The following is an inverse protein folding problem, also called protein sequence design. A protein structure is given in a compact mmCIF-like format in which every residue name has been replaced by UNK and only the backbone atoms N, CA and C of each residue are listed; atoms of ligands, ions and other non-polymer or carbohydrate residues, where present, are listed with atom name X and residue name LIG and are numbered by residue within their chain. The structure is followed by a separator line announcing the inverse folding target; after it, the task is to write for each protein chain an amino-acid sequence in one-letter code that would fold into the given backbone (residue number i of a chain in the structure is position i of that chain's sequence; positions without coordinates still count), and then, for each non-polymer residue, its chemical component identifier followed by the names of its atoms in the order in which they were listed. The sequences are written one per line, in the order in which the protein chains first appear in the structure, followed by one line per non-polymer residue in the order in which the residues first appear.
data_IF_470775670115
#
_entry.id   IF_470775670115
#
_cell.length_a   1.000
_cell.length_b   1.000
_cell.length_c   1.000
_cell.angle_alpha   90.00
_cell.angle_beta   90.00
_cell.angle_gamma   90.00
#
_symmetry.space_group_name_H-M   'P 1'
#
loop_
_entity.id
_entity.type
_entity.pdbx_description
1 polymer ?
#
# COMPACT_ATOMS: atom_id res chain seq x y z
N UNK A 1 6.08 -23.91 -21.16
CA UNK A 1 6.78 -23.37 -20.09
C UNK A 1 8.41 -23.10 -20.12
N UNK A 2 9.46 -23.47 -21.09
CA UNK A 2 10.23 -22.72 -21.34
C UNK A 2 10.40 -21.21 -21.81
N UNK A 3 9.53 -20.64 -22.87
CA UNK A 3 9.51 -19.21 -23.13
C UNK A 3 9.03 -18.86 -22.12
N UNK A 4 7.99 -18.85 -21.08
CA UNK A 4 7.72 -18.56 -19.94
C UNK A 4 8.70 -18.04 -19.13
N UNK A 5 9.52 -18.30 -18.49
CA UNK A 5 11.18 -18.95 -17.63
C UNK A 5 11.93 -17.95 -18.67
N UNK A 6 11.76 -17.72 -19.87
CA UNK A 6 12.75 -16.53 -20.88
C UNK A 6 11.92 -15.36 -20.73
N UNK A 7 10.70 -15.34 -20.64
CA UNK A 7 10.21 -14.01 -20.51
C UNK A 7 9.98 -13.28 -19.32
N UNK A 8 10.13 -14.07 -18.05
CA UNK A 8 10.43 -14.04 -16.82
C UNK A 8 11.48 -13.58 -16.22
N UNK A 9 12.86 -14.08 -17.42
CA UNK A 9 14.08 -13.56 -17.12
C UNK A 9 14.26 -12.10 -17.67
N UNK A 10 13.42 -11.88 -19.02
CA UNK A 10 13.92 -10.55 -19.90
C UNK A 10 13.05 -9.22 -18.87
N UNK A 11 12.24 -9.90 -18.56
CA UNK A 11 11.03 -8.93 -17.97
C UNK A 11 10.50 -9.52 -16.75
N UNK A 12 11.68 -9.19 -15.39
CA UNK A 12 11.68 -9.88 -14.01
C UNK A 12 10.18 -9.44 -13.48
N UNK A 13 9.14 -9.96 -12.78
CA UNK A 13 7.94 -9.57 -11.75
C UNK A 13 9.16 -8.62 -10.81
N UNK A 14 8.54 -7.51 -10.18
CA UNK A 14 9.36 -6.70 -9.39
C UNK A 14 8.19 -6.41 -8.38
N UNK A 15 8.46 -6.53 -7.55
CA UNK A 15 7.34 -6.87 -6.11
C UNK A 15 7.86 -4.53 -5.72
N UNK A 16 6.50 -4.58 -5.94
CA UNK A 16 6.53 -2.66 -5.54
C UNK A 16 5.79 -2.02 -4.58
N UNK A 17 6.11 -1.59 -4.05
CA UNK A 17 5.09 -0.69 -2.77
C UNK A 17 4.43 0.28 -3.41
N UNK A 18 3.35 0.70 -2.92
CA UNK A 18 2.74 1.82 -3.94
C UNK A 18 2.96 3.24 -3.59
N UNK A 19 4.33 3.08 -2.71
CA UNK A 19 5.09 4.01 -2.41
C UNK A 19 6.08 4.25 -3.72
N UNK A 20 7.11 3.62 -4.29
CA UNK A 20 7.60 2.95 -5.04
C UNK A 20 7.29 3.11 -6.05
N UNK A 21 6.19 2.52 -6.33
CA UNK A 21 5.30 3.05 -7.76
C UNK A 21 5.26 4.59 -8.27
N UNK A 22 5.02 5.38 -7.07
CA UNK A 22 5.02 6.25 -7.64
C UNK A 22 6.26 7.46 -7.73
N UNK A 23 7.43 6.85 -7.25
CA UNK A 23 8.94 7.20 -6.86
C UNK A 23 9.14 7.21 -8.62
N UNK A 24 8.80 5.76 -9.16
CA UNK A 24 9.10 5.41 -10.38
C UNK A 24 8.43 6.29 -11.52
N UNK A 25 6.88 6.23 -11.27
CA UNK A 25 6.34 6.96 -11.95
C UNK A 25 7.11 8.57 -11.86
N UNK A 26 7.30 9.41 -10.80
CA UNK A 26 7.80 10.81 -10.87
C UNK A 26 9.23 10.95 -11.26
N UNK A 27 9.98 9.61 -12.02
CA UNK A 27 11.70 9.69 -11.84
C UNK A 27 11.20 9.48 -13.90
N UNK A 28 10.07 8.95 -14.44
CA UNK A 28 9.58 9.42 -15.87
C UNK A 28 8.99 11.02 -16.16
N UNK A 29 8.90 11.44 -14.87
CA UNK A 29 7.72 13.10 -15.17
C UNK A 29 9.57 13.87 -15.32
N UNK A 30 9.75 13.88 -16.47
CA UNK A 30 11.35 14.84 -17.19
C UNK A 30 11.37 16.01 -16.49
N UNK A 31 12.66 16.96 -16.81
CA UNK A 31 12.90 18.31 -16.34
C UNK A 31 12.00 18.90 -16.75
N UNK A 32 10.79 18.83 -17.63
CA UNK A 32 10.44 20.00 -18.22
C UNK A 32 9.96 21.43 -17.43
N UNK A 33 10.54 22.64 -18.09
CA UNK A 33 10.85 23.86 -17.44
C UNK A 33 9.92 24.24 -16.93
N UNK A 34 8.69 23.48 -17.22
CA UNK A 34 6.95 24.10 -16.66
C UNK A 34 6.66 24.02 -14.97
N UNK A 35 7.35 22.57 -14.23
CA UNK A 35 7.15 22.09 -13.06
C UNK A 35 8.54 21.67 -12.38
N UNK A 36 8.76 23.09 -11.71
CA UNK A 36 10.00 22.72 -10.64
C UNK A 36 9.68 21.53 -9.49
N UNK A 37 10.01 20.60 -9.63
CA UNK A 37 10.13 19.67 -8.43
C UNK A 37 11.04 20.10 -7.25
N UNK A 38 10.54 21.55 -6.47
CA UNK A 38 10.92 22.35 -5.49
C UNK A 38 10.86 21.94 -4.06
N UNK A 39 11.33 22.46 -3.36
CA UNK A 39 11.25 22.80 -1.70
C UNK A 39 9.81 23.39 -1.63
N UNK A 40 9.25 23.90 -2.50
CA UNK A 40 7.92 25.15 -2.08
C UNK A 40 6.88 23.67 -2.61
N UNK A 41 6.84 23.05 -3.53
CA UNK A 41 5.95 21.57 -3.54
C UNK A 41 6.49 20.65 -2.19
N UNK A 42 7.53 20.13 -1.59
CA UNK A 42 7.69 19.48 -1.14
C UNK A 42 7.14 19.99 0.55
N UNK A 43 6.94 21.33 0.69
CA UNK A 43 6.50 21.90 2.06
C UNK A 43 5.14 21.66 1.69
N UNK A 44 4.22 22.30 0.48
CA UNK A 44 2.80 22.13 0.09
C UNK A 44 2.48 20.37 0.53
N UNK A 45 3.20 19.39 -0.30
CA UNK A 45 2.92 18.16 0.08
C UNK A 45 2.97 17.88 1.38
N UNK A 46 4.06 18.27 2.12
CA UNK A 46 3.98 18.27 3.49
C UNK A 46 2.82 18.42 4.59
N UNK A 47 2.46 19.61 4.38
CA UNK A 47 1.30 20.30 4.93
C UNK A 47 0.40 19.40 3.88
N UNK A 48 0.03 19.42 3.19
CA UNK A 48 -1.27 18.33 2.95
C UNK A 48 -1.47 17.33 3.17
N UNK A 49 -0.40 16.15 3.34
CA UNK A 49 -0.31 15.04 4.33
C UNK A 49 -0.69 14.94 5.81
N UNK A 50 -0.27 16.12 6.41
CA UNK A 50 -0.72 16.34 7.36
C UNK A 50 -2.19 16.63 7.97
N UNK A 51 -2.42 17.87 7.09
CA UNK A 51 -4.06 17.63 6.92
C UNK A 51 -4.68 16.77 6.73
N UNK A 52 -4.50 15.76 5.45
CA UNK A 52 -5.36 14.59 5.69
C UNK A 52 -4.96 13.55 6.65
N UNK A 53 -3.84 13.31 7.17
CA UNK A 53 -3.61 12.36 8.87
C UNK A 53 -4.66 13.09 9.50
N UNK A 54 -4.32 14.38 9.83
CA UNK A 54 -5.48 14.69 10.87
C UNK A 54 -6.62 14.23 10.85
N UNK A 55 -7.29 14.93 9.89
CA UNK A 55 -8.89 14.76 9.52
C UNK A 55 -9.12 13.06 9.36
N UNK A 56 -7.86 12.26 8.97
CA UNK A 56 -8.07 10.98 9.03
C UNK A 56 -8.15 10.14 10.39
N UNK A 57 -7.06 10.54 11.12
CA UNK A 57 -7.19 10.45 12.59
C UNK A 57 -8.42 10.62 13.66
N UNK A 58 -8.88 11.97 13.44
CA UNK A 58 -10.30 12.28 13.47
C UNK A 58 -11.07 11.55 13.45
N UNK A 59 -11.74 11.33 12.02
CA UNK A 59 -12.51 10.31 12.10
C UNK A 59 -12.34 8.83 12.82
N UNK A 60 -10.84 8.21 12.21
CA UNK A 60 -10.73 6.76 13.34
C UNK A 60 -11.04 7.06 14.71
N UNK A 61 -10.46 8.22 15.55
CA UNK A 61 -10.98 8.02 16.52
C UNK A 61 -12.23 8.26 16.65
N UNK A 62 -13.31 8.80 15.97
CA UNK A 62 -15.11 8.88 16.03
C UNK A 62 -15.59 7.38 15.92
N UNK A 63 -14.82 6.95 14.82
CA UNK A 63 -15.28 5.43 14.33
C UNK A 63 -14.98 4.26 15.54
N UNK A 64 -13.92 4.51 16.42
CA UNK A 64 -13.59 3.46 17.45
C UNK A 64 -13.89 3.71 18.71
N UNK A 65 -14.50 5.60 18.94
CA UNK A 65 -15.54 5.67 20.03
C UNK A 65 -17.00 4.96 19.64
N UNK A 66 -16.95 4.81 18.63
CA UNK A 66 -18.60 4.43 18.38
C UNK A 66 -18.21 2.90 18.31
N UNK A 67 -17.38 2.37 17.85
CA UNK A 67 -17.24 1.03 18.07
C UNK A 67 -17.19 0.36 19.18
N UNK A 68 -16.37 1.16 20.22
CA UNK A 68 -16.68 0.86 21.52
C UNK A 68 -17.48 1.07 22.45
N UNK A 69 -18.40 1.91 22.29
CA UNK A 69 -19.70 2.17 22.63
C UNK A 69 -20.92 1.19 22.12
N UNK A 70 -20.41 0.36 20.81
CA UNK A 70 -21.20 -0.66 20.47
C UNK A 70 -21.13 -2.20 21.46
N UNK A 71 -19.62 -2.02 21.47
CA UNK A 71 -19.11 -3.52 22.48
C UNK A 71 -19.33 -3.40 24.12
N UNK A 72 -19.54 -2.11 24.26
CA UNK A 72 -20.03 -2.27 25.55
C UNK A 72 -21.84 -2.81 25.69
N UNK A 73 -22.01 -2.04 24.49
CA UNK A 73 -23.78 -2.33 24.70
C UNK A 73 -24.18 -4.13 24.22
N UNK A 74 -22.78 -4.58 23.58
CA UNK A 74 -22.98 -5.78 23.54
C UNK A 74 -22.84 -6.67 24.35
N UNK A 75 -21.71 -6.51 25.31
CA UNK A 75 -21.54 -6.82 26.54
C UNK A 75 -23.02 -7.01 27.59
N UNK A 76 -23.55 -5.92 27.53
CA UNK A 76 -24.54 -5.67 28.44
C UNK A 76 -23.92 -4.75 29.86
N UNK A 77 -22.67 -4.28 29.35
CA UNK A 77 -22.17 -3.32 30.28
C UNK A 77 -22.89 -1.81 30.32
N UNK A 78 -24.15 -2.06 30.76
CA UNK A 78 -25.07 -0.90 30.74
C UNK A 78 -24.63 -0.34 32.34
N UNK A 79 -24.12 0.80 31.95
CA UNK A 79 -23.91 2.02 32.94
C UNK A 79 -24.56 2.85 32.30
N UNK A 80 -25.63 3.72 32.81
CA UNK A 80 -26.26 4.82 31.84
C UNK A 80 -25.59 5.91 31.22
N UNK A 81 -24.66 5.30 29.99
CA UNK A 81 -23.93 6.60 29.39
C UNK A 81 -24.56 7.11 28.41
N UNK A 82 -25.33 8.76 28.70
CA UNK A 82 -25.44 9.28 27.73
C UNK A 82 -24.92 10.02 26.96
N UNK A 83 -25.09 10.04 25.65
CA UNK A 83 -24.25 10.93 25.03
C UNK A 83 -25.14 11.64 24.20
N UNK A 84 -25.00 12.96 24.35
CA UNK A 84 -25.60 14.12 23.96
C UNK A 84 -26.99 14.44 24.49
N UNK A 85 -27.29 14.19 25.62
CA UNK A 85 -28.19 14.10 26.09
C UNK A 85 -29.77 13.28 26.25
N UNK A 86 -29.36 12.31 25.32
CA UNK A 86 -30.41 11.03 24.46
C UNK A 86 -29.62 9.88 25.56
N UNK A 87 -30.63 9.92 26.85
CA UNK A 87 -30.45 8.16 27.14
C UNK A 87 -30.74 7.00 25.88
N UNK A 88 -29.34 6.54 26.13
CA UNK A 88 -29.41 5.61 24.90
C UNK A 88 -29.72 3.94 25.59
N UNK A 89 -31.42 4.34 26.19
CA UNK A 89 -32.09 3.41 26.78
C UNK A 89 -32.59 2.53 26.02
N UNK A 90 -31.76 1.15 25.16
CA UNK A 90 -32.68 0.25 24.73
C UNK A 90 -33.17 0.64 23.28
N UNK A 91 -33.46 1.40 22.59
CA UNK A 91 -33.94 1.80 21.33
C UNK A 91 -33.93 1.36 20.46
N UNK A 92 -34.98 0.41 19.69
CA UNK A 92 -34.52 -0.56 18.63
C UNK A 92 -34.14 0.86 17.61
N UNK A 93 -32.91 0.29 16.55
CA UNK A 93 -32.48 0.79 15.44
C UNK A 93 -30.85 1.57 15.82
N UNK A 94 -30.36 2.14 17.35
CA UNK A 94 -29.42 3.01 17.55
C UNK A 94 -28.09 1.85 17.19
N UNK A 95 -28.32 0.79 17.68
CA UNK A 95 -27.17 0.03 17.14
C UNK A 95 -27.01 -0.33 15.76
N UNK A 96 -27.75 -0.18 15.08
CA UNK A 96 -27.96 -0.61 13.32
C UNK A 96 -27.34 1.00 12.79
N UNK A 97 -28.05 1.72 13.20
CA UNK A 97 -27.32 2.97 12.94
C UNK A 97 -25.84 3.55 13.22
N UNK A 98 -25.54 2.74 14.44
CA UNK A 98 -23.87 3.39 14.84
C UNK A 98 -23.22 2.04 14.25
N UNK A 99 -23.31 1.29 13.67
CA UNK A 99 -22.10 -0.06 12.75
C UNK A 99 -22.58 0.58 11.85
N UNK A 100 -23.30 1.25 10.95
CA UNK A 100 -23.48 1.55 9.77
C UNK A 100 -22.31 3.06 9.53
N UNK A 101 -22.73 4.02 10.84
CA UNK A 101 -21.73 5.19 10.85
C UNK A 101 -20.15 4.96 10.68
N UNK A 102 -20.33 3.73 12.06
CA UNK A 102 -18.86 3.20 12.38
C UNK A 102 -18.00 3.15 11.32
N UNK A 103 -18.68 1.69 10.46
CA UNK A 103 -18.04 1.35 9.36
C UNK A 103 -17.94 2.13 8.33
N UNK A 104 -18.98 2.79 7.42
CA UNK A 104 -18.61 3.92 7.18
C UNK A 104 -17.65 4.67 6.78
N UNK A 105 -17.63 5.17 8.36
CA UNK A 105 -15.99 6.55 8.78
C UNK A 105 -15.65 5.64 8.76
N UNK A 106 -15.03 4.18 8.59
CA UNK A 106 -14.26 3.68 8.87
C UNK A 106 -13.38 3.18 7.57
N UNK A 107 -14.25 2.99 6.67
CA UNK A 107 -13.81 2.91 5.18
C UNK A 107 -13.18 4.12 4.70
N UNK A 108 -14.18 5.59 4.88
CA UNK A 108 -13.70 6.62 4.56
C UNK A 108 -11.95 7.38 4.78
N UNK A 109 -12.31 6.73 6.30
CA UNK A 109 -10.87 6.77 6.46
C UNK A 109 -9.94 6.46 6.45
N UNK A 110 -10.23 4.70 5.89
CA UNK A 110 -8.87 3.90 5.07
C UNK A 110 -8.50 4.26 3.54
N UNK A 111 -9.39 5.43 3.21
CA UNK A 111 -9.33 5.95 1.76
C UNK A 111 -8.33 6.76 1.84
N UNK A 112 -8.60 7.81 2.93
CA UNK A 112 -7.61 8.54 3.24
C UNK A 112 -6.40 8.30 3.42
N UNK A 113 -6.52 6.97 4.09
CA UNK A 113 -5.05 6.43 4.68
C UNK A 113 -4.30 6.13 3.32
N UNK A 114 -5.07 5.73 2.25
CA UNK A 114 -4.33 5.67 1.04
C UNK A 114 -3.74 6.84 -0.17
N UNK A 115 -4.52 7.71 0.33
CA UNK A 115 -4.08 9.22 -0.09
C UNK A 115 -2.59 9.57 0.51
N UNK A 116 -2.42 9.51 1.78
CA UNK A 116 -1.29 9.39 2.47
C UNK A 116 -0.36 9.12 1.96
N UNK A 117 -0.37 7.43 2.07
CA UNK A 117 0.39 7.13 1.23
C UNK A 117 1.20 7.25 -0.29
N UNK A 118 0.46 7.68 -1.39
CA UNK A 118 0.35 8.35 -2.29
C UNK A 118 1.65 9.92 -2.39
N UNK A 119 0.85 10.41 -1.66
CA UNK A 119 1.61 12.02 -1.27
C UNK A 119 2.94 11.71 -0.37
N UNK A 120 3.43 11.02 0.52
CA UNK A 120 4.39 10.47 0.99
C UNK A 120 5.42 9.94 -0.26
N UNK A 121 5.10 9.09 -0.92
CA UNK A 121 5.77 8.59 -1.91
C UNK A 121 6.53 9.95 -2.80
N UNK A 122 5.26 11.11 -3.48
CA UNK A 122 6.15 12.39 -3.74
C UNK A 122 6.90 12.85 -2.97
N UNK A 123 6.42 13.27 -1.81
CA UNK A 123 7.85 13.86 -0.29
C UNK A 123 8.63 13.03 -0.27
N UNK A 124 8.78 11.43 -1.09
CA UNK A 124 10.05 10.85 -0.56
C UNK A 124 10.92 11.33 -1.99
N UNK A 125 10.28 11.18 -3.09
CA UNK A 125 10.88 11.38 -4.40
C UNK A 125 11.36 12.96 -4.44
N UNK A 126 10.79 13.76 -4.17
CA UNK A 126 11.09 15.03 -4.27
C UNK A 126 12.72 15.11 -2.75
N UNK A 127 12.26 14.84 -1.85
CA UNK A 127 13.23 14.81 -0.36
C UNK A 127 14.86 14.13 -0.70
N UNK A 128 14.77 12.78 -1.94
CA UNK A 128 15.76 12.42 -3.00
C UNK A 128 16.52 13.62 -4.07
N UNK A 129 15.50 14.20 -4.60
CA UNK A 129 15.62 14.90 -6.07
C UNK A 129 16.68 16.34 -4.62
N UNK A 130 16.25 17.26 -4.07
CA UNK A 130 16.27 18.40 -3.25
C UNK A 130 17.26 18.22 -2.34
N UNK A 131 17.84 17.30 -1.63
CA UNK A 131 18.65 16.78 -0.22
C UNK A 131 19.46 15.84 -0.58
N UNK A 132 21.06 16.12 -0.09
CA UNK A 132 22.06 14.80 -0.46
C UNK A 132 21.54 13.63 0.16
N UNK A 133 22.01 12.95 -0.41
CA UNK A 133 21.92 11.25 0.02
C UNK A 133 21.91 10.77 1.20
N UNK A 134 23.17 11.34 1.84
CA UNK A 134 23.46 11.21 3.60
C UNK A 134 22.13 11.23 4.38
N UNK A 135 21.17 12.51 4.08
CA UNK A 135 20.13 13.03 4.89
C UNK A 135 18.72 12.44 5.09
N UNK A 136 18.79 11.28 3.59
CA UNK A 136 17.46 10.74 3.44
C UNK A 136 16.86 10.13 4.39
N UNK A 137 17.90 9.59 5.39
CA UNK A 137 17.31 8.66 6.20
C UNK A 137 16.48 9.66 7.15
N UNK A 138 17.17 10.49 7.82
CA UNK A 138 16.56 11.42 8.53
C UNK A 138 15.34 12.22 7.98
N UNK A 139 15.50 12.67 6.94
CA UNK A 139 14.09 13.37 6.42
C UNK A 139 13.54 12.40 6.03
N UNK A 140 13.00 11.22 6.01
CA UNK A 140 12.42 9.81 6.01
C UNK A 140 11.73 9.91 7.69
N UNK A 141 13.22 9.91 8.49
CA UNK A 141 12.40 9.62 10.17
C UNK A 141 11.48 11.19 10.18
N UNK A 142 12.09 12.10 10.14
CA UNK A 142 11.14 13.49 10.07
C UNK A 142 10.13 13.57 9.37
N UNK A 143 9.93 13.50 8.00
CA UNK A 143 8.85 13.83 7.69
C UNK A 143 7.92 12.09 7.35
N UNK A 144 7.67 11.04 7.51
CA UNK A 144 7.41 9.74 7.81
C UNK A 144 7.87 8.56 9.00
N UNK A 145 7.68 9.23 10.14
CA UNK A 145 8.14 8.69 11.33
C UNK A 145 7.45 7.38 11.33
N UNK A 146 6.22 6.93 10.43
CA UNK A 146 5.05 5.88 10.80
C UNK A 146 5.94 4.77 9.84
N UNK A 147 6.65 4.85 8.80
CA UNK A 147 7.69 4.06 8.25
C UNK A 147 8.98 3.36 8.66
N UNK A 148 9.19 4.34 9.97
CA UNK A 148 11.03 4.20 10.63
C UNK A 148 10.67 2.78 11.87
N UNK A 149 10.38 1.90 11.19
CA UNK A 149 10.79 0.74 12.16
C UNK A 149 11.44 -0.21 11.50
N UNK A 150 12.61 0.23 12.24
CA UNK A 150 13.84 -0.16 12.25
C UNK A 150 15.24 0.53 12.71
N UNK A 151 16.28 -0.03 12.43
CA UNK A 151 17.86 0.64 12.78
C UNK A 151 17.82 1.75 11.68
N UNK A 152 18.90 2.80 12.37
CA UNK A 152 19.22 3.40 11.17
C UNK A 152 20.79 3.04 10.85
N UNK A 153 20.72 2.92 9.42
CA UNK A 153 21.78 2.35 8.88
C UNK A 153 22.52 3.76 8.10
N UNK A 154 23.32 4.42 8.73
CA UNK A 154 24.17 5.65 8.39
C UNK A 154 24.60 4.66 7.09
N UNK A 155 24.58 5.48 5.82
CA UNK A 155 25.76 5.57 4.37
C UNK A 155 26.87 6.38 4.96
N UNK A 156 27.15 7.12 5.15
CA UNK A 156 27.78 7.66 5.48
C UNK A 156 29.04 7.14 6.93
N UNK A 157 28.46 6.27 6.91
CA UNK A 157 29.65 5.16 8.72
C UNK A 157 29.40 4.06 8.02
N UNK A 158 30.35 3.48 6.89
CA UNK A 158 29.83 1.86 6.68
C UNK A 158 30.29 1.17 7.78
N UNK A 159 31.29 1.28 8.34
CA UNK A 159 32.48 0.84 9.71
C UNK A 159 31.51 0.41 10.79
N UNK A 160 30.44 0.87 11.24
CA UNK A 160 29.27 0.89 11.79
C UNK A 160 28.64 -0.15 12.04
N UNK A 161 29.10 -1.51 12.27
CA UNK A 161 28.56 -2.66 12.40
C UNK A 161 27.93 -3.11 13.69
N UNK A 162 26.92 -3.26 13.58
CA UNK A 162 25.64 -3.60 14.94
C UNK A 162 25.91 -4.93 15.39
N UNK A 163 26.20 -5.47 16.85
CA UNK A 163 26.27 -6.39 17.51
C UNK A 163 25.40 -7.53 16.88
N UNK A 164 25.66 -8.39 16.75
CA UNK A 164 24.46 -9.49 16.82
C UNK A 164 22.96 -9.98 17.88
N UNK A 165 23.49 -9.20 18.91
CA UNK A 165 22.85 -9.34 20.13
C UNK A 165 21.61 -7.84 19.74
N UNK A 166 21.85 -6.89 18.77
CA UNK A 166 20.81 -5.71 18.49
C UNK A 166 20.30 -6.32 17.39
N UNK A 167 20.72 -6.62 16.66
CA UNK A 167 19.94 -7.64 15.37
C UNK A 167 18.87 -8.50 15.67
N UNK A 168 19.21 -9.65 16.72
CA UNK A 168 17.97 -10.78 17.44
C UNK A 168 17.13 -9.71 18.08
N UNK A 169 17.57 -8.85 18.82
CA UNK A 169 16.48 -7.92 19.77
C UNK A 169 15.16 -6.65 18.80
N UNK A 170 16.08 -6.53 17.83
CA UNK A 170 15.27 -5.99 16.86
C UNK A 170 14.16 -6.85 15.93
N UNK A 171 14.95 -7.40 15.16
CA UNK A 171 13.97 -8.66 14.81
C UNK A 171 12.88 -9.41 16.32
N UNK A 172 13.35 -10.01 17.08
CA UNK A 172 12.07 -9.90 18.26
C UNK A 172 11.26 -9.15 18.11
N UNK A 173 11.97 -7.72 18.29
CA UNK A 173 10.59 -6.13 18.64
C UNK A 173 9.78 -6.32 17.29
N UNK A 174 10.38 -6.78 16.42
CA UNK A 174 9.40 -6.71 14.89
C UNK A 174 8.64 -7.89 14.75
N UNK A 175 8.65 -9.05 15.09
CA UNK A 175 7.61 -10.65 15.08
C UNK A 175 7.08 -10.08 16.56
N UNK A 176 7.21 -9.13 17.65
CA UNK A 176 6.38 -9.27 18.42
C UNK A 176 5.20 -7.70 18.60
N UNK A 177 5.87 -6.88 17.76
CA UNK A 177 4.82 -5.73 16.76
C UNK A 177 3.62 -6.52 15.90
N UNK A 178 3.98 -7.21 15.13
CA UNK A 178 3.57 -7.68 14.14
C UNK A 178 2.48 -8.73 14.33
N UNK A 179 2.72 -9.49 15.66
CA UNK A 179 1.99 -10.76 16.03
C UNK A 179 0.82 -9.80 17.04
N UNK A 180 1.54 -8.80 17.44
CA UNK A 180 0.23 -8.04 18.47
C UNK A 180 -0.91 -6.95 17.56
N UNK A 181 -0.30 -6.75 16.17
CA UNK A 181 -1.27 -5.88 15.42
C UNK A 181 -2.00 -7.51 15.24
N UNK A 182 -1.60 -8.65 14.65
CA UNK A 182 -2.47 -9.44 13.87
C UNK A 182 -3.58 -9.65 14.78
N UNK A 183 -3.16 -9.90 16.30
CA UNK A 183 -4.03 -9.50 17.59
C UNK A 183 -5.22 -9.37 17.32
N UNK A 184 -4.70 -7.84 17.23
CA UNK A 184 -5.48 -6.94 17.61
C UNK A 184 -6.56 -6.98 16.38
N UNK A 185 -6.23 -7.07 15.18
CA UNK A 185 -7.10 -7.11 13.70
C UNK A 185 -8.20 -8.48 14.43
N UNK A 186 -7.92 -9.96 14.38
CA UNK A 186 -8.24 -10.81 14.86
C UNK A 186 -9.70 -10.37 15.97
N UNK A 187 -8.82 -10.06 17.12
CA UNK A 187 -10.15 -9.07 18.03
C UNK A 187 -11.14 -8.39 17.31
N UNK A 188 -10.41 -7.47 16.88
CA UNK A 188 -12.03 -6.42 15.89
C UNK A 188 -12.76 -7.27 15.08
N UNK A 189 -12.02 -7.79 14.07
CA UNK A 189 -13.14 -8.88 13.02
C UNK A 189 -14.05 -9.75 13.57
N UNK A 190 -13.37 -10.05 14.81
CA UNK A 190 -13.94 -11.37 15.87
C UNK A 190 -14.85 -10.78 16.64
N UNK A 191 -15.06 -9.39 16.61
CA UNK A 191 -16.17 -8.49 17.82
C UNK A 191 -16.89 -7.89 16.79
N UNK A 192 -16.81 -7.14 15.35
CA UNK A 192 -17.35 -6.86 14.46
C UNK A 192 -18.62 -7.86 14.01
N UNK A 193 -18.00 -8.82 13.83
CA UNK A 193 -18.83 -10.23 13.44
C UNK A 193 -19.59 -10.66 14.76
N UNK A 194 -19.38 -10.62 15.81
CA UNK A 194 -20.16 -10.87 17.08
C UNK A 194 -21.59 -9.75 17.18
N UNK A 195 -21.20 -8.85 16.80
CA UNK A 195 -22.27 -7.85 17.13
C UNK A 195 -23.15 -7.71 15.76
N UNK A 196 -22.73 -8.01 14.69
CA UNK A 196 -23.29 -7.74 13.23
C UNK A 196 -24.43 -9.34 13.90
N UNK A 197 -23.90 -10.19 13.85
CA UNK A 197 -24.67 -11.73 14.25
C UNK A 197 -25.78 -11.49 15.34
N UNK A 198 -25.24 -10.38 16.34
CA UNK A 198 -26.54 -9.93 17.21
C UNK A 198 -27.34 -9.26 16.82
N UNK A 199 -27.30 -8.20 15.60
CA UNK A 199 -28.44 -7.31 15.21
C UNK A 199 -29.22 -8.26 14.17
N UNK A 200 -28.28 -9.72 13.63
CA UNK A 200 -28.91 -10.24 12.59
C UNK A 200 -30.17 -11.02 13.23
N UNK A 201 -29.69 -11.80 14.39
CA UNK A 201 -30.57 -12.96 14.83
C UNK A 201 -31.94 -11.81 15.96
N UNK A 202 -31.47 -10.79 16.17
CA UNK A 202 -32.51 -9.87 17.29
C UNK A 202 -33.36 -8.87 16.52
N UNK A 203 -32.45 -8.77 15.21
CA UNK A 203 -33.99 -8.16 14.33
C UNK A 203 -34.77 -7.19 15.17
N UNK A 204 -34.06 -6.06 15.74
CA UNK A 204 -34.66 -5.02 15.83
C UNK A 204 -35.39 -3.89 15.38
N UNK A 205 -35.33 -3.82 14.06
CA UNK A 205 -36.50 -3.23 12.79
C UNK A 205 -36.86 -4.62 11.52
N UNK A 206 -36.52 -5.28 12.35
CA UNK A 206 -36.98 -6.27 11.07
C UNK A 206 -35.91 -6.50 10.23
N UNK A 207 -36.82 -6.56 9.30
CA UNK A 207 -35.85 -6.67 7.65
C UNK A 207 -34.68 -5.44 7.48
N UNK A 208 -35.03 -4.43 8.24
CA UNK A 208 -33.97 -3.62 7.87
C UNK A 208 -32.48 -3.79 8.58
N UNK A 209 -32.57 -4.36 9.85
CA UNK A 209 -31.57 -5.02 10.29
C UNK A 209 -30.35 -5.85 9.37
N UNK A 210 -31.38 -6.73 8.54
CA UNK A 210 -30.70 -7.79 7.74
C UNK A 210 -30.11 -6.91 6.10
N UNK A 211 -30.64 -5.86 6.04
CA UNK A 211 -30.26 -5.24 5.20
C UNK A 211 -28.76 -4.56 5.76
N UNK A 212 -28.69 -3.96 6.68
CA UNK A 212 -27.94 -3.20 7.47
C UNK A 212 -26.56 -4.55 7.61
N UNK A 213 -27.00 -5.39 8.08
CA UNK A 213 -26.06 -6.20 8.20
C UNK A 213 -25.23 -6.83 6.68
N UNK A 214 -26.04 -7.25 6.48
CA UNK A 214 -25.82 -6.99 4.47
C UNK A 214 -24.45 -5.81 3.77
N UNK A 215 -25.01 -4.69 4.03
CA UNK A 215 -23.95 -3.63 3.74
C UNK A 215 -23.02 -3.62 4.47
N UNK A 216 -23.24 -3.74 6.24
CA UNK A 216 -21.95 -3.50 6.27
C UNK A 216 -20.68 -4.09 6.17
N UNK A 217 -21.29 -5.49 5.84
CA UNK A 217 -20.09 -6.97 5.34
C UNK A 217 -19.67 -6.18 3.90
N UNK A 218 -20.46 -5.50 3.05
CA UNK A 218 -20.00 -5.39 1.73
C UNK A 218 -19.31 -3.59 1.87
N UNK A 219 -19.58 -3.14 2.91
CA UNK A 219 -18.64 -2.06 2.57
C UNK A 219 -16.91 -2.08 3.64
N UNK A 220 -17.04 -3.51 4.59
CA UNK A 220 -16.26 -3.73 5.25
C UNK A 220 -15.44 -4.13 4.18
N UNK A 221 -15.55 -5.46 3.26
CA UNK A 221 -14.83 -5.74 2.19
C UNK A 221 -14.35 -4.70 1.13
N UNK A 222 -14.92 -4.03 0.88
CA UNK A 222 -14.63 -2.67 -0.14
C UNK A 222 -13.50 -2.30 0.63
N UNK A 223 -13.68 -1.46 2.19
CA UNK A 223 -12.64 -1.06 3.28
C UNK A 223 -11.15 -1.75 2.86
N UNK A 224 -11.77 -3.21 3.37
CA UNK A 224 -10.42 -4.51 3.06
C UNK A 224 -9.75 -4.48 1.98
N UNK A 225 -10.19 -4.67 1.11
CA UNK A 225 -9.86 -4.47 -0.60
C UNK A 225 -8.52 -3.06 -0.97
N UNK A 226 -9.35 -2.10 -0.48
CA UNK A 226 -8.55 -0.83 -0.68
C UNK A 226 -7.39 -1.21 0.40
N UNK A 227 -7.40 -1.32 1.32
CA UNK A 227 -5.83 -1.31 2.41
C UNK A 227 -5.32 -2.43 1.29
N UNK A 228 -5.62 -3.51 0.66
CA UNK A 228 -4.99 -4.36 0.24
C UNK A 228 -4.44 -3.90 -1.02
N UNK A 229 -4.96 -3.42 -2.25
CA UNK A 229 -4.51 -2.38 -2.95
C UNK A 229 -3.20 -0.79 -2.95
N UNK A 230 -3.96 -0.65 -1.59
CA UNK A 230 -3.06 0.55 -1.37
C UNK A 230 -1.92 0.33 -0.72
N UNK A 231 -1.49 -1.04 0.01
CA UNK A 231 -0.70 -1.10 0.99
C UNK A 231 -0.09 -1.99 0.64
N UNK A 232 -0.42 -3.30 0.08
CA UNK A 232 0.31 -4.33 -0.62
C UNK A 232 1.19 -4.41 -1.74
N UNK A 233 2.33 -4.58 -1.69
CA UNK A 233 3.51 -4.57 -2.75
C UNK A 233 2.27 -5.10 -3.84
N UNK A 234 2.83 -4.28 -5.19
CA UNK A 234 2.07 -4.95 -6.53
C UNK A 234 3.15 -5.27 -7.22
N UNK A 235 2.91 -6.56 -8.20
CA UNK A 235 3.97 -7.08 -8.85
C UNK A 235 3.80 -6.32 -10.44
N UNK A 236 4.90 -5.53 -10.45
CA UNK A 236 5.24 -4.89 -11.30
C UNK A 236 6.16 -5.66 -12.60
N UNK A 237 5.78 -5.48 -13.71
CA UNK A 237 6.60 -6.24 -14.86
C UNK A 237 7.54 -5.26 -15.12
N UNK A 238 9.02 -5.88 -15.11
CA UNK A 238 10.14 -4.53 -15.46
C UNK A 238 10.31 -4.26 -16.76
N UNK A 239 9.96 -3.30 -17.43
CA UNK A 239 10.28 -2.89 -18.93
C UNK A 239 11.53 -2.45 -19.54
N UNK A 240 12.21 -1.75 -18.25
CA UNK A 240 13.38 -1.55 -18.62
C UNK A 240 14.67 -1.49 -20.06
N UNK A 241 14.16 -2.98 -20.15
CA UNK A 241 14.99 -3.60 -21.09
C UNK A 241 14.38 -3.40 -22.40
N UNK A 242 13.31 -2.77 -22.38
CA UNK A 242 12.69 -2.51 -23.89
C UNK A 242 12.71 -0.69 -23.89
N UNK A 243 13.18 -0.06 -22.79
CA UNK A 243 13.19 1.26 -23.12
C UNK A 243 14.98 1.50 -23.40
N UNK A 244 15.68 0.60 -22.38
CA UNK A 244 17.15 0.71 -22.99
C UNK A 244 17.22 0.10 -25.03
N UNK A 245 16.56 -0.48 -25.22
CA UNK A 245 16.69 -1.14 -26.33
C UNK A 245 16.03 0.49 -27.33
N UNK A 246 15.04 1.41 -26.95
CA UNK A 246 14.38 1.68 -27.73
C UNK A 246 15.05 3.24 -27.81
N UNK A 247 15.74 3.55 -26.36
CA UNK A 247 16.63 4.74 -26.44
C UNK A 247 18.17 4.05 -27.13
N UNK A 248 18.48 3.25 -26.93
CA UNK A 248 19.85 2.75 -27.75
C UNK A 248 19.65 2.35 -29.54
N UNK A 249 17.85 2.60 -30.41
CA UNK A 249 17.41 2.62 -31.09
C UNK A 249 17.68 4.29 -31.85
N UNK A 250 17.35 4.93 -30.72
CA UNK A 250 17.16 6.71 -31.26
C UNK A 250 18.57 7.54 -31.04
N UNK A 251 19.46 6.70 -29.98
CA UNK A 251 21.13 7.77 -30.16
C UNK A 251 22.30 6.50 -30.89
N UNK A 252 22.00 5.44 -30.55
CA UNK A 252 23.14 4.02 -31.25
C UNK A 252 22.58 3.23 -31.98
N UNK A 253 21.74 3.56 -33.38
CA UNK A 253 21.21 2.28 -34.57
C UNK A 253 22.00 1.26 -34.72
N UNK A 254 23.23 1.54 -34.92
CA UNK A 254 24.11 0.39 -35.19
C UNK A 254 24.27 -0.50 -33.92
N UNK A 255 23.52 -0.50 -32.84
CA UNK A 255 24.61 -1.31 -32.21
C UNK A 255 23.06 -2.10 -31.40
N UNK A 256 21.97 -1.58 -31.83
CA UNK A 256 20.66 -1.94 -31.55
C UNK A 256 20.78 -3.99 -31.68
N UNK A 257 21.02 -4.16 -33.11
CA UNK A 257 21.27 -5.54 -33.48
C UNK A 257 22.08 -6.43 -32.75
N UNK A 258 23.07 -6.23 -32.15
CA UNK A 258 23.78 -6.91 -31.01
C UNK A 258 23.36 -6.63 -29.69
N UNK A 259 22.96 -5.92 -29.69
CA UNK A 259 21.53 -5.58 -28.41
C UNK A 259 20.97 -6.61 -28.00
N UNK A 260 20.11 -6.57 -29.35
CA UNK A 260 19.08 -7.57 -29.08
C UNK A 260 19.22 -8.84 -29.87
N UNK A 261 20.76 -9.15 -30.23
CA UNK A 261 20.88 -10.46 -30.81
C UNK A 261 21.63 -11.01 -28.96
N UNK A 262 21.98 -9.94 -28.00
CA UNK A 262 22.75 -10.25 -26.76
C UNK A 262 21.71 -10.86 -26.03
N UNK A 263 20.29 -10.04 -25.57
CA UNK A 263 18.85 -10.24 -25.14
C UNK A 263 18.11 -11.55 -25.45
N UNK A 264 18.17 -11.53 -26.97
CA UNK A 264 17.48 -12.80 -27.14
C UNK A 264 18.62 -13.99 -27.73
N UNK A 265 19.60 -13.94 -27.33
CA UNK A 265 20.71 -14.94 -27.76
C UNK A 265 19.75 -16.20 -27.57
N UNK A 266 19.24 -16.76 -26.40
CA UNK A 266 18.94 -18.59 -26.60
C UNK A 266 17.62 -18.65 -26.97
N UNK A 267 16.72 -17.07 -27.57
CA UNK A 267 15.52 -17.60 -28.29
C UNK A 267 15.77 -17.52 -29.79
N UNK A 268 17.10 -16.92 -30.01
CA UNK A 268 17.51 -17.07 -31.46
C UNK A 268 18.31 -18.30 -31.81
N UNK A 269 19.06 -19.30 -30.45
CA UNK A 269 19.70 -20.00 -30.89
C UNK A 269 18.45 -21.33 -31.26
N UNK A 270 17.71 -21.27 -30.30
CA UNK A 270 16.34 -22.15 -30.62
C UNK A 270 15.58 -22.19 -31.54
N UNK A 271 15.94 -21.13 -32.12
CA UNK A 271 14.95 -20.79 -33.53
C UNK A 271 15.73 -21.27 -34.83
N UNK A 272 17.00 -20.82 -34.61
CA UNK A 272 18.02 -21.67 -35.74
C UNK A 272 18.22 -23.09 -35.56
N UNK A 273 18.05 -23.79 -33.76
CA UNK A 273 17.79 -25.25 -33.82
C UNK A 273 16.75 -25.98 -34.66
N UNK A 274 15.45 -25.07 -34.56
CA UNK A 274 14.27 -25.51 -35.52
C UNK A 274 14.54 -25.54 -36.45
N UNK A 275 15.28 -24.35 -37.53
CA UNK A 275 15.31 -24.15 -38.74
C UNK A 275 16.10 -25.09 -38.69
N UNK A 276 17.66 -25.91 -38.15
CA UNK A 276 18.52 -26.65 -38.66
C UNK A 276 17.28 -28.19 -38.90
N UNK A 277 16.12 -28.43 -37.77
CA UNK A 277 15.40 -29.43 -38.10
C UNK A 277 14.10 -29.66 -39.00
N UNK A 278 13.83 -28.13 -39.49
CA UNK A 278 12.97 -28.27 -40.73
C UNK A 278 12.11 -27.58 -40.24
N UNK A 279 11.46 -27.31 -38.95
CA UNK A 279 10.43 -26.87 -38.50
C UNK A 279 9.89 -25.82 -38.51
N UNK A 280 11.17 -24.60 -38.88
CA UNK A 280 10.79 -23.30 -39.60
C UNK A 280 11.27 -23.29 -40.81
N UNK A 281 10.76 -22.45 -41.62
CA UNK A 281 11.12 -22.15 -43.18
C UNK A 281 11.43 -20.49 -43.05
N UNK A 282 12.86 -20.89 -44.11
CA UNK A 282 13.82 -19.42 -43.71
C UNK A 282 12.26 -18.05 -44.37
N UNK A 283 12.48 -17.17 -43.31
CA UNK A 283 12.20 -15.62 -43.73
C UNK A 283 12.92 -15.16 -44.61
N UNK A 284 12.54 -15.35 -45.73
CA UNK A 284 12.94 -14.25 -46.96
C UNK A 284 12.16 -13.28 -46.87
N UNK A 285 12.30 -12.36 -46.27
CA UNK A 285 11.81 -10.58 -46.13
C UNK A 285 11.69 -9.84 -47.42
N UNK A 286 11.00 -10.96 -48.24
CA UNK A 286 9.76 -10.18 -49.47
C UNK A 286 8.42 -9.66 -48.94
#
# INVERSE_FOLDING_TARGET
MRERRRELARYPRVWLSPMQIVDRDLDLVGDDESIKLDRELLTLLIERRDSIKEYSNRLSLISVTIFGFLLLNYFRFTSDISIAGVSIKNSPGIAEILIVTSSTLGVYATALQANVVIVEGGIMHLAKRVYPSGLINILRAGFIPEQNFGKYYPKNLPHLTFTSLHSKLSLLSTYVYLLSLLFVIILVLVANLAILMDIWTTSSIGAYSKIVSLYVLAISFVGFSILIITRMPMPLRDYSLLHEIEITRQIRPKKVDELLHKIYRSTNEDRENLRRLGFLKKYDGK
#
